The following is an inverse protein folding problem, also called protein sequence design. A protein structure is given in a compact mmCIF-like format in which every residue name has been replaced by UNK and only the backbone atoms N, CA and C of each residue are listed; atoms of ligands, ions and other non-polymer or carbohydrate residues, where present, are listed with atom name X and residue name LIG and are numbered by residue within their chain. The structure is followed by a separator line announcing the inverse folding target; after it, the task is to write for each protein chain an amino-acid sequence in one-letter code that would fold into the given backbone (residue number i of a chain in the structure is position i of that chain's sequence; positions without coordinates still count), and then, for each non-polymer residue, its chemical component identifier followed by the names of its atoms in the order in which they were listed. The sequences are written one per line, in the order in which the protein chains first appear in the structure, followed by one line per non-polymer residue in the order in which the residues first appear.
data_IF_092614089221
#
_entry.id   IF_092614089221
#
_cell.length_a   1.000
_cell.length_b   1.000
_cell.length_c   1.000
_cell.angle_alpha   90.00
_cell.angle_beta   90.00
_cell.angle_gamma   90.00
#
_symmetry.space_group_name_H-M   'P 1'
#
loop_
_entity.id
_entity.type
_entity.pdbx_description
1 polymer ?
#
# COMPACT_ATOMS: atom_id res chain seq x y z
N UNK A 1 -0.35 -3.10 9.13
CA UNK A 1 -1.97 -2.51 9.61
C UNK A 1 -3.08 -2.95 9.07
N UNK A 2 -3.84 -3.94 9.46
CA UNK A 2 -5.41 -3.92 8.52
C UNK A 2 -5.93 -2.52 8.26
N UNK A 3 -7.09 -2.37 7.94
CA UNK A 3 -7.71 -0.84 7.30
C UNK A 3 -8.86 -1.14 8.34
N UNK A 4 -9.15 -2.03 8.73
CA UNK A 4 -10.13 -2.37 9.53
C UNK A 4 -10.03 -3.20 10.62
N UNK A 5 -8.84 -2.88 11.35
CA UNK A 5 -8.33 -3.77 12.18
C UNK A 5 -8.45 -5.60 12.65
N UNK A 6 -8.85 -5.88 11.66
CA UNK A 6 -9.57 -7.64 11.72
C UNK A 6 -10.79 -7.68 10.98
N UNK A 7 -11.51 -6.43 10.51
CA UNK A 7 -12.47 -7.02 10.44
C UNK A 7 -12.74 -7.52 8.57
N UNK A 8 -13.99 -7.01 8.05
CA UNK A 8 -14.16 -6.88 6.37
C UNK A 8 -13.71 -5.87 6.05
N UNK A 9 -12.30 -5.80 5.34
CA UNK A 9 -12.22 -4.96 4.67
C UNK A 9 -13.03 -5.01 2.77
N UNK A 10 -13.43 -3.59 2.60
CA UNK A 10 -14.05 -3.93 0.87
C UNK A 10 -13.68 -2.62 0.64
N UNK A 11 -12.87 -2.83 -0.65
CA UNK A 11 -11.97 -1.28 -1.25
C UNK A 11 -11.84 -1.96 -2.78
N UNK A 12 -11.48 -0.75 -3.42
CA UNK A 12 -11.57 -0.18 -5.07
C UNK A 12 -11.19 1.08 -5.56
N UNK A 13 -10.45 0.73 -6.30
CA UNK A 13 -10.40 2.26 -7.51
C UNK A 13 -10.58 1.78 -8.62
N UNK A 14 -10.20 3.54 -9.28
CA UNK A 14 -9.82 3.62 -10.97
C UNK A 14 -8.57 4.20 -11.49
N UNK A 15 -7.67 4.11 -12.41
CA UNK A 15 -6.87 4.94 -12.44
C UNK A 15 -7.15 5.04 -13.97
N UNK A 16 -6.34 6.77 -14.40
CA UNK A 16 -6.24 6.62 -15.78
C UNK A 16 -4.95 7.21 -16.17
N UNK A 17 -4.13 6.46 -17.09
CA UNK A 17 -2.89 6.65 -17.40
C UNK A 17 -2.46 7.32 -19.08
N UNK A 18 -1.58 7.35 -19.25
CA UNK A 18 -1.14 8.14 -20.76
C UNK A 18 -0.06 7.37 -21.23
N UNK A 19 0.39 7.05 -22.44
CA UNK A 19 1.37 6.38 -22.97
C UNK A 19 2.47 6.90 -23.01
N UNK A 20 2.84 8.24 -22.16
CA UNK A 20 3.90 9.00 -21.44
C UNK A 20 4.52 8.82 -20.28
N UNK A 21 3.90 7.94 -19.61
CA UNK A 21 3.68 7.27 -17.76
C UNK A 21 2.97 8.40 -17.20
N UNK A 22 2.19 9.56 -17.46
CA UNK A 22 1.29 10.33 -16.31
C UNK A 22 0.19 9.18 -16.08
N UNK A 23 -0.25 9.19 -14.96
CA UNK A 23 -1.19 8.73 -14.15
C UNK A 23 -2.04 9.53 -13.22
N UNK A 24 -3.44 9.52 -13.17
CA UNK A 24 -4.20 9.98 -11.98
C UNK A 24 -5.16 8.64 -11.53
N UNK A 25 -5.47 8.36 -10.13
CA UNK A 25 -6.08 7.81 -9.76
C UNK A 25 -6.91 7.77 -8.70
N UNK A 26 -7.70 7.00 -8.35
CA UNK A 26 -8.35 7.00 -6.91
C UNK A 26 -8.80 5.67 -6.02
N UNK A 27 -8.27 5.60 -4.94
CA UNK A 27 -8.86 4.05 -4.52
C UNK A 27 -9.77 4.84 -3.46
N UNK A 28 -10.57 3.49 -2.92
CA UNK A 28 -11.42 3.71 -1.21
C UNK A 28 -11.41 2.42 -0.65
N UNK A 29 -11.63 2.23 0.37
CA UNK A 29 -11.79 1.66 1.35
C UNK A 29 -12.78 1.95 2.15
N UNK A 30 -13.54 0.70 3.13
CA UNK A 30 -14.00 0.88 4.39
C UNK A 30 -12.79 0.83 5.58
N UNK A 31 -12.22 1.89 6.54
CA UNK A 31 -11.51 1.97 7.25
C UNK A 31 -11.82 2.51 8.65
N UNK A 32 -11.11 2.17 9.46
CA UNK A 32 -11.52 2.53 10.73
C UNK A 32 -11.81 1.45 11.65
N UNK A 33 -11.68 1.96 12.97
CA UNK A 33 -11.92 0.48 14.44
C UNK A 33 -12.71 1.12 15.57
N UNK A 34 -12.54 0.44 16.38
CA UNK A 34 -12.87 0.90 17.42
C UNK A 34 -12.36 2.77 18.26
N UNK A 35 -12.93 3.45 18.27
CA UNK A 35 -12.66 4.55 18.69
C UNK A 35 -12.01 6.06 17.76
N UNK A 36 -12.46 5.02 16.31
CA UNK A 36 -12.22 6.22 15.46
C UNK A 36 -13.56 6.91 15.16
N UNK A 37 -13.07 8.41 14.43
CA UNK A 37 -14.82 8.76 14.47
C UNK A 37 -14.64 8.58 12.62
N UNK A 38 -14.18 8.39 11.49
CA UNK A 38 -14.11 7.90 10.33
C UNK A 38 -14.17 6.37 10.19
N UNK A 39 -14.85 6.02 9.08
CA UNK A 39 -15.35 4.74 9.03
C UNK A 39 -15.52 4.36 7.23
N UNK A 40 -14.47 5.63 6.44
CA UNK A 40 -13.89 5.15 5.26
C UNK A 40 -12.53 5.71 5.26
N UNK A 41 -11.33 5.18 4.24
CA UNK A 41 -10.41 6.15 3.32
C UNK A 41 -10.58 6.29 1.92
N UNK A 42 -10.02 7.64 1.36
CA UNK A 42 -10.10 7.97 0.16
C UNK A 42 -8.77 8.46 -0.12
N UNK A 43 -8.22 7.71 -1.22
CA UNK A 43 -6.57 8.77 -1.70
C UNK A 43 -7.10 8.80 -3.24
N UNK A 44 -6.37 10.03 -3.07
CA UNK A 44 -6.00 10.65 -4.91
C UNK A 44 -5.12 11.08 -5.12
N UNK A 45 -4.33 10.30 -6.17
CA UNK A 45 -3.15 10.49 -6.65
C UNK A 45 -2.76 10.74 -8.01
N UNK A 46 -1.79 10.92 -7.69
CA UNK A 46 -1.01 10.99 -9.11
C UNK A 46 0.27 11.02 -9.21
N UNK A 47 1.24 11.12 -10.55
CA UNK A 47 2.16 10.49 -10.69
C UNK A 47 2.55 9.96 -12.11
N UNK A 48 4.24 9.76 -12.19
CA UNK A 48 4.63 9.51 -12.98
C UNK A 48 5.23 8.06 -13.01
N UNK A 49 5.02 7.17 -13.82
CA UNK A 49 5.69 5.97 -13.92
C UNK A 49 6.55 5.45 -15.03
N UNK A 50 7.02 4.45 -15.40
CA UNK A 50 8.18 4.40 -16.34
C UNK A 50 8.90 3.46 -16.47
N UNK A 51 9.24 2.98 -17.50
CA UNK A 51 10.70 2.09 -17.70
C UNK A 51 11.65 2.36 -17.74
N UNK A 52 13.31 2.28 -16.98
CA UNK A 52 14.16 2.59 -17.10
C UNK A 52 15.02 1.83 -17.93
N UNK A 53 14.72 0.70 -17.98
CA UNK A 53 15.73 -0.15 -19.09
C UNK A 53 14.35 -1.94 -18.26
N UNK A 54 14.58 -3.11 -19.35
CA UNK A 54 14.28 -4.47 -18.63
C UNK A 54 14.67 -4.60 -17.69
N UNK A 55 13.07 -5.03 -16.81
CA UNK A 55 13.31 -5.11 -15.31
C UNK A 55 12.88 -4.20 -14.61
N UNK A 56 13.22 -2.79 -15.07
CA UNK A 56 13.63 -1.84 -14.18
C UNK A 56 12.53 -0.88 -14.22
N UNK A 57 11.60 -0.31 -13.38
CA UNK A 57 10.94 0.41 -13.64
C UNK A 57 11.12 1.50 -12.33
N UNK A 58 10.41 2.65 -12.15
CA UNK A 58 10.23 3.49 -11.46
C UNK A 58 8.77 4.27 -11.42
N UNK A 59 9.21 4.68 -10.19
CA UNK A 59 7.41 5.52 -10.18
C UNK A 59 7.36 6.67 -8.90
N UNK A 60 7.21 7.77 -9.55
CA UNK A 60 7.15 9.16 -8.60
C UNK A 60 5.68 9.95 -8.55
N UNK A 61 5.24 10.67 -7.41
CA UNK A 61 4.05 10.50 -7.29
C UNK A 61 3.63 11.05 -5.92
N UNK A 62 2.49 11.75 -6.12
CA UNK A 62 1.88 12.18 -4.96
C UNK A 62 0.40 11.72 -4.70
N UNK A 63 0.19 11.62 -2.96
CA UNK A 63 -1.04 11.31 -2.66
C UNK A 63 -1.61 11.75 -1.90
N UNK A 64 -3.32 12.06 -1.69
CA UNK A 64 -3.28 12.85 -0.61
C UNK A 64 -4.24 11.30 -0.16
N UNK A 65 -4.30 11.24 0.90
CA UNK A 65 -5.57 10.30 1.58
C UNK A 65 -6.66 11.12 2.93
N UNK A 66 -7.27 10.88 2.74
CA UNK A 66 -8.59 11.61 3.13
C UNK A 66 -9.65 10.67 4.05
N UNK A 67 -9.88 10.83 5.41
CA UNK A 67 -10.52 10.14 5.99
C UNK A 67 -11.85 10.96 6.44
N UNK A 68 -12.82 10.62 5.71
CA UNK A 68 -13.76 11.68 5.88
C UNK A 68 -14.91 11.34 6.95
N UNK A 69 -15.13 12.25 7.94
CA UNK A 69 -15.78 12.36 8.93
C UNK A 69 -14.49 12.80 10.01
N UNK A 70 -13.22 12.60 9.60
CA UNK A 70 -12.21 12.95 10.94
C UNK A 70 -11.26 13.53 10.05
N UNK A 71 -11.04 15.21 9.65
CA UNK A 71 -9.45 15.39 8.90
C UNK A 71 -8.83 15.54 9.35
N UNK A 72 -8.41 15.28 10.89
CA UNK A 72 -7.51 15.27 11.66
C UNK A 72 -6.88 13.98 11.49
N UNK A 73 -7.50 13.28 10.91
CA UNK A 73 -6.06 12.08 10.01
C UNK A 73 -5.97 11.64 8.89
N UNK A 74 -6.51 13.06 7.69
CA UNK A 74 -6.00 13.25 6.54
C UNK A 74 -4.22 13.25 6.43
N UNK A 75 -4.11 13.07 5.80
CA UNK A 75 -2.22 13.33 5.52
C UNK A 75 -2.24 12.91 3.75
N UNK A 76 -0.70 13.48 3.77
CA UNK A 76 0.00 14.16 2.27
C UNK A 76 1.47 13.37 2.01
N UNK A 77 1.10 12.45 0.67
CA UNK A 77 2.51 12.12 0.94
C UNK A 77 3.45 12.58 -0.57
N UNK A 78 4.71 12.82 -0.75
CA UNK A 78 5.28 12.96 -2.46
C UNK A 78 6.46 11.22 -1.96
N UNK A 79 5.90 10.66 -3.32
CA UNK A 79 6.53 9.18 -2.90
C UNK A 79 7.31 9.05 -4.22
N UNK A 80 8.48 8.28 -4.42
CA UNK A 80 9.56 7.33 -5.21
C UNK A 80 9.65 6.41 -4.80
N UNK A 81 9.66 5.38 -5.96
CA UNK A 81 9.76 3.99 -5.54
C UNK A 81 10.73 3.68 -7.22
N UNK A 82 11.14 2.33 -6.81
CA UNK A 82 11.87 1.77 -7.73
C UNK A 82 11.24 0.41 -8.05
N UNK A 83 11.51 -0.31 -8.60
CA UNK A 83 11.71 -2.22 -9.57
C UNK A 83 13.02 -2.35 -9.82
N UNK A 84 13.59 -2.96 -9.42
CA UNK A 84 14.93 -3.54 -10.10
C UNK A 84 15.04 -5.41 -9.70
N UNK A 85 14.12 -6.36 -11.09
CA UNK A 85 14.41 -7.26 -11.19
C UNK A 85 13.71 -7.79 -9.71
N UNK A 86 12.62 -7.59 -9.50
CA UNK A 86 11.81 -7.97 -8.66
C UNK A 86 12.14 -7.52 -7.07
N UNK A 87 13.05 -6.68 -6.85
CA UNK A 87 14.01 -5.77 -5.28
C UNK A 87 12.61 -4.80 -5.95
N UNK A 88 12.17 -4.21 -4.97
CA UNK A 88 11.28 -3.00 -4.68
C UNK A 88 11.76 -2.17 -3.60
N UNK A 89 11.79 -1.14 -3.90
CA UNK A 89 12.60 -0.37 -2.90
C UNK A 89 11.77 1.38 -3.04
N UNK A 90 10.21 1.77 -2.12
CA UNK A 90 10.03 2.83 -1.99
C UNK A 90 10.30 4.02 -0.81
N UNK A 91 10.07 5.13 -0.70
CA UNK A 91 10.59 6.25 0.07
C UNK A 91 9.34 6.84 0.10
N UNK A 92 8.47 7.71 0.87
CA UNK A 92 7.92 8.60 0.73
C UNK A 92 8.41 9.77 1.83
N UNK A 93 7.59 10.61 1.47
CA UNK A 93 8.24 11.89 2.45
C UNK A 93 7.04 12.47 3.32
N UNK A 94 6.43 12.11 4.09
CA UNK A 94 5.54 12.74 5.10
C UNK A 94 5.27 14.00 4.78
N UNK A 95 3.96 15.06 4.25
CA UNK A 95 3.77 16.53 4.14
C UNK A 95 3.13 16.86 5.75
N UNK A 96 2.92 17.98 5.91
CA UNK A 96 2.82 18.37 7.21
C UNK A 96 2.53 17.66 7.94
N UNK A 97 3.74 17.20 8.73
CA UNK A 97 3.56 16.40 10.43
C UNK A 97 3.54 14.90 9.65
N UNK A 98 3.02 14.89 8.80
CA UNK A 98 2.96 13.23 8.89
C UNK A 98 4.48 12.65 9.00
N UNK A 99 4.55 11.32 9.26
CA UNK A 99 5.86 10.71 9.13
C UNK A 99 6.24 10.10 7.84
N UNK A 100 7.52 9.94 7.57
CA UNK A 100 8.31 9.47 6.34
C UNK A 100 8.18 7.96 6.84
N UNK A 101 7.87 7.67 5.48
CA UNK A 101 7.82 5.67 5.19
C UNK A 101 9.09 5.49 4.09
N UNK A 102 9.83 3.99 4.44
CA UNK A 102 10.06 3.74 3.63
C UNK A 102 10.76 2.35 3.56
N UNK A 103 10.27 1.34 2.64
CA UNK A 103 10.26 0.50 2.56
C UNK A 103 11.52 -0.76 1.60
N UNK A 104 11.33 -1.84 1.66
CA UNK A 104 12.12 -2.51 0.75
C UNK A 104 11.12 -3.85 0.65
N UNK A 105 11.50 -4.03 -0.46
CA UNK A 105 10.41 -5.57 -0.92
C UNK A 105 11.40 -6.33 -2.10
N UNK A 106 10.68 -7.94 -2.25
CA UNK A 106 11.39 -8.51 -2.79
C UNK A 106 10.19 -9.53 -3.46
N UNK A 107 10.17 -9.56 -4.75
CA UNK A 107 8.94 -10.59 -5.20
C UNK A 107 9.39 -10.87 -6.30
N UNK A 108 8.51 -12.52 -6.26
CA UNK A 108 9.60 -13.48 -7.25
C UNK A 108 8.05 -14.61 -7.81
N UNK A 109 7.73 -14.78 -9.26
CA UNK A 109 7.04 -15.90 -9.60
C UNK A 109 7.23 -17.41 -9.20
N UNK A 110 6.14 -17.65 -8.46
CA UNK A 110 6.13 -18.91 -7.87
C UNK A 110 5.29 -19.38 -7.99
N UNK A 111 5.76 -20.89 -9.17
CA UNK A 111 4.32 -21.57 -9.61
C UNK A 111 2.81 -20.86 -10.35
N UNK A 112 2.18 -20.91 -10.22
CA UNK A 112 0.74 -20.52 -10.54
C UNK A 112 0.54 -19.17 -10.14
N UNK A 113 1.40 -18.08 -9.43
CA UNK A 113 1.21 -17.27 -8.95
C UNK A 113 2.66 -16.60 -8.35
N UNK A 114 2.77 -15.60 -7.69
CA UNK A 114 3.91 -14.82 -6.91
C UNK A 114 4.08 -14.88 -5.85
N UNK A 115 5.06 -14.84 -5.09
CA UNK A 115 5.39 -14.78 -3.35
C UNK A 115 6.11 -13.36 -3.26
N UNK A 116 5.83 -13.04 -2.21
CA UNK A 116 6.08 -11.16 -1.85
C UNK A 116 6.45 -11.48 -0.20
N UNK A 117 7.51 -10.62 -0.39
CA UNK A 117 8.10 -10.43 1.10
C UNK A 117 8.91 -8.66 0.62
N UNK A 118 8.36 -7.59 2.34
CA UNK A 118 8.76 -6.75 2.64
C UNK A 118 8.47 -6.22 3.77
N UNK A 119 9.95 -5.31 4.11
CA UNK A 119 9.96 -4.58 5.18
C UNK A 119 9.86 -3.04 5.12
N UNK A 120 9.38 -2.43 6.10
CA UNK A 120 9.27 -0.93 6.06
C UNK A 120 9.18 -0.39 7.81
N UNK A 121 9.49 1.31 7.52
CA UNK A 121 9.89 1.65 8.66
C UNK A 121 9.07 3.13 8.43
N UNK A 122 7.88 3.20 9.25
CA UNK A 122 7.45 4.60 9.38
C UNK A 122 7.99 5.49 10.48
N UNK A 123 8.95 6.35 10.41
CA UNK A 123 9.79 7.30 10.73
C UNK A 123 8.79 7.90 12.38
N UNK A 124 9.26 7.20 13.64
CA UNK A 124 8.82 7.77 14.40
C UNK A 124 7.15 7.10 15.22
N UNK A 125 7.29 6.14 14.19
CA UNK A 125 5.77 5.36 14.32
C UNK A 125 6.13 3.97 14.78
N UNK A 126 6.58 3.08 13.80
CA UNK A 126 6.78 1.85 13.90
C UNK A 126 7.47 1.18 12.53
N UNK A 127 7.48 0.15 12.50
CA UNK A 127 8.06 -1.23 11.48
C UNK A 127 7.30 -1.80 10.95
N UNK A 128 6.94 -2.04 10.19
CA UNK A 128 6.13 -3.34 9.30
C UNK A 128 7.03 -4.14 8.63
N UNK A 129 6.22 -5.80 8.33
CA UNK A 129 7.15 -6.76 7.69
C UNK A 129 5.32 -7.18 7.12
N UNK A 130 5.64 -7.86 6.09
CA UNK A 130 4.58 -8.22 4.60
C UNK A 130 5.34 -9.68 4.70
N UNK A 131 4.40 -10.90 4.48
CA UNK A 131 5.07 -12.13 3.76
C UNK A 131 3.60 -12.12 2.71
N UNK A 132 3.98 -12.60 1.22
CA UNK A 132 2.68 -12.76 0.91
C UNK A 132 2.90 -13.61 -0.45
N UNK A 133 1.67 -14.25 -0.55
CA UNK A 133 1.45 -15.38 -1.87
C UNK A 133 0.17 -14.78 -3.00
N UNK A 134 0.02 -14.17 -4.17
CA UNK A 134 -0.50 -14.05 -5.22
C UNK A 134 -0.82 -14.92 -5.99
N UNK A 135 -2.46 -15.05 -6.50
CA UNK A 135 -2.42 -16.36 -7.08
C UNK A 135 -3.77 -15.98 -7.98
N UNK A 136 -2.90 -15.72 -9.45
CA UNK A 136 -3.80 -15.43 -10.68
C UNK A 136 -4.64 -16.34 -11.03
N UNK A 137 -6.25 -16.26 -11.28
CA UNK A 137 -7.20 -17.04 -11.81
C UNK A 137 -8.05 -16.23 -12.53
N UNK A 138 -7.97 -16.29 -13.93
CA UNK A 138 -8.43 -15.18 -14.92
C UNK A 138 -8.27 -13.81 -14.58
N UNK A 139 -9.37 -12.71 -14.44
CA UNK A 139 -9.29 -11.43 -13.85
C UNK A 139 -9.38 -11.70 -12.05
N UNK A 140 -9.45 -12.83 -11.39
CA UNK A 140 -9.08 -12.97 -10.04
C UNK A 140 -7.84 -12.95 -9.73
N UNK A 141 -7.54 -12.01 -8.87
CA UNK A 141 -6.57 -12.40 -7.80
C UNK A 141 -6.94 -13.22 -6.51
N UNK A 142 -6.10 -14.11 -5.92
CA UNK A 142 -6.81 -14.97 -4.49
C UNK A 142 -5.07 -14.44 -3.84
N UNK A 143 -5.12 -13.26 -2.74
CA UNK A 143 -3.90 -13.45 -1.94
C UNK A 143 -4.08 -13.96 -0.63
N UNK A 144 -2.84 -14.53 -0.16
CA UNK A 144 -2.74 -14.39 1.43
C UNK A 144 -1.52 -14.39 1.91
N UNK A 145 -1.87 -13.50 2.94
CA UNK A 145 -0.48 -12.86 3.82
C UNK A 145 -0.74 -12.76 5.31
N UNK A 146 0.65 -12.95 5.44
CA UNK A 146 0.61 -12.38 7.16
C UNK A 146 1.11 -11.50 6.80
N UNK A 147 0.77 -10.04 8.26
CA UNK A 147 2.10 -9.31 8.53
C UNK A 147 1.98 -8.91 10.41
N UNK A 148 3.10 -8.28 10.25
CA UNK A 148 3.51 -7.86 11.89
C UNK A 148 4.17 -6.71 11.61
N UNK A 149 3.56 -6.00 12.78
CA UNK A 149 3.75 -3.98 12.82
C UNK A 149 4.19 -4.10 14.59
N UNK A 150 5.55 -3.57 14.67
CA UNK A 150 6.02 -3.17 15.73
C UNK A 150 5.80 -2.00 16.00
N UNK A 151 5.11 -1.38 16.77
CA UNK A 151 4.98 -0.13 16.90
C UNK A 151 6.05 0.22 18.12
N UNK A 152 6.65 1.53 17.92
CA UNK A 152 7.46 2.52 18.99
C UNK A 152 6.70 2.67 20.39
N UNK A 153 5.59 2.36 20.11
CA UNK A 153 4.94 2.39 21.73
C UNK A 153 4.08 0.36 21.70
N UNK A 154 4.72 -0.36 22.05
CA UNK A 154 4.27 -1.67 22.03
C UNK A 154 2.65 -2.15 22.62
N UNK A 155 2.21 -1.01 22.69
CA UNK A 155 0.70 -1.46 23.49
C UNK A 155 -0.22 -1.10 22.01
N UNK A 156 0.36 -0.95 20.66
CA UNK A 156 0.12 -1.06 19.73
C UNK A 156 0.45 -2.24 18.66
N UNK A 157 1.49 -2.73 18.90
CA UNK A 157 1.68 -3.99 18.09
C UNK A 157 0.81 -4.67 17.81
N UNK A 158 0.48 -4.89 16.35
CA UNK A 158 -0.28 -5.81 15.66
C UNK A 158 0.13 -6.75 15.11
N UNK A 159 -0.31 -8.03 14.74
CA UNK A 159 -0.02 -9.13 13.65
C UNK A 159 -1.16 -9.63 13.45
N UNK A 160 -1.31 -10.37 12.20
CA UNK A 160 -2.29 -11.34 11.95
C UNK A 160 -2.21 -11.96 10.29
N UNK A 161 -2.87 -12.37 10.09
CA UNK A 161 -3.08 -13.31 8.75
C UNK A 161 -4.41 -12.75 7.67
N UNK A 162 -4.55 -12.75 6.73
CA UNK A 162 -5.74 -12.44 5.95
C UNK A 162 -5.48 -13.26 4.65
N UNK A 163 -6.80 -12.71 4.11
CA UNK A 163 -6.85 -13.63 2.69
C UNK A 163 -7.79 -12.44 2.07
N UNK A 164 -7.67 -12.04 1.00
CA UNK A 164 -7.48 -11.40 -0.23
C UNK A 164 -8.54 -11.68 -1.09
N UNK A 165 -9.23 -10.98 -2.17
CA UNK A 165 -9.78 -11.69 -3.29
C UNK A 165 -10.35 -10.05 -4.18
N UNK A 166 -9.03 -10.00 -5.01
CA UNK A 166 -9.36 -8.95 -6.11
C UNK A 166 -10.28 -9.11 -7.27
N UNK A 167 -10.48 -7.82 -8.07
CA UNK A 167 -10.84 -8.26 -9.78
C UNK A 167 -10.63 -7.04 -10.54
N UNK A 168 -9.66 -7.29 -11.73
CA UNK A 168 -9.53 -6.47 -12.42
C UNK A 168 -10.21 -6.45 -14.01
N UNK A 169 -9.95 -5.65 -14.40
CA UNK A 169 -11.00 -5.11 -15.80
C UNK A 169 -9.97 -4.86 -16.76
#
# INVERSE_FOLDING_TARGET
MTQTQGDLSVNGGFDVSTDMGFYIGTWASNAGGTGTDYSMELDVYLGFSGEMAENMTYDVGYISVIYPGDNSADFEEAYIAFNFYGLNILYSDGQNDSPDYAEVGYSVDAGPGSFSISYGDYDGVGENSLIGYDWGVGNFTVGFYYYDFEAEVAANDDDGAYVSIGYSM
#
